data_IF_787534192168
#
_entry.id   IF_787534192168
#
_cell.length_a   1.000
_cell.length_b   1.000
_cell.length_c   1.000
_cell.angle_alpha   90.00
_cell.angle_beta   90.00
_cell.angle_gamma   90.00
#
_symmetry.space_group_name_H-M   'P 1'
#
loop_
_entity.id
_entity.type
_entity.pdbx_description
1 polymer ?
#
# COMPACT_ATOMS: atom_id res chain seq x y z
N UNK A 1 -26.79 -14.73 -17.12
CA UNK A 1 -26.26 -15.70 -16.96
C UNK A 1 -25.91 -16.26 -15.28
N UNK A 2 -25.55 -17.40 -14.80
CA UNK A 2 -25.26 -17.88 -13.54
C UNK A 2 -24.07 -17.88 -13.22
N UNK A 3 -23.01 -16.87 -12.36
CA UNK A 3 -21.89 -16.97 -11.42
C UNK A 3 -21.35 -18.02 -10.70
N UNK A 4 -20.70 -19.09 -10.88
CA UNK A 4 -20.35 -20.31 -10.22
C UNK A 4 -18.71 -19.78 -9.54
N UNK A 5 -18.60 -19.70 -8.74
CA UNK A 5 -17.21 -19.85 -7.86
C UNK A 5 -16.14 -21.14 -7.41
N UNK A 6 -15.23 -21.23 -8.17
CA UNK A 6 -14.62 -22.82 -7.58
C UNK A 6 -14.20 -22.55 -6.43
N UNK A 7 -14.50 -23.24 -5.11
CA UNK A 7 -14.55 -23.39 -4.06
C UNK A 7 -12.77 -24.05 -3.34
N UNK A 8 -11.87 -24.32 -4.79
CA UNK A 8 -10.36 -25.11 -4.31
C UNK A 8 -9.79 -23.51 -4.72
N UNK A 9 -9.91 -22.85 -5.51
CA UNK A 9 -9.08 -22.20 -6.49
C UNK A 9 -9.54 -20.69 -6.51
N UNK A 10 -10.87 -20.36 -5.82
CA UNK A 10 -11.60 -19.12 -6.84
C UNK A 10 -12.28 -18.73 -7.83
N UNK A 11 -11.74 -19.50 -8.71
CA UNK A 11 -12.16 -19.45 -10.39
C UNK A 11 -13.45 -19.18 -10.38
N UNK A 12 -13.67 -18.23 -11.59
CA UNK A 12 -15.23 -17.67 -11.60
C UNK A 12 -15.44 -18.64 -12.87
N UNK A 13 -16.28 -18.74 -12.98
CA UNK A 13 -17.05 -19.65 -14.70
C UNK A 13 -18.50 -18.82 -14.27
N UNK A 14 -18.83 -18.26 -15.98
CA UNK A 14 -20.47 -17.55 -15.99
C UNK A 14 -20.76 -18.74 -17.04
N UNK A 15 -21.69 -19.21 -16.79
CA UNK A 15 -22.77 -20.21 -17.59
C UNK A 15 -23.97 -20.50 -16.65
N UNK A 16 -25.04 -21.50 -17.69
CA UNK A 16 -26.44 -22.12 -16.78
C UNK A 16 -26.08 -23.04 -15.85
N UNK A 17 -25.08 -23.58 -15.65
CA UNK A 17 -24.48 -24.82 -14.72
C UNK A 17 -22.90 -24.38 -14.18
N UNK A 18 -22.58 -25.08 -13.27
CA UNK A 18 -21.24 -25.25 -13.02
C UNK A 18 -20.32 -26.11 -14.14
N UNK A 19 -19.53 -25.66 -14.27
CA UNK A 19 -18.20 -26.55 -15.70
C UNK A 19 -18.23 -27.97 -15.06
N UNK A 20 -18.24 -28.97 -15.97
CA UNK A 20 -17.81 -30.04 -15.24
C UNK A 20 -16.46 -30.36 -14.55
N UNK A 21 -15.77 -29.25 -15.17
CA UNK A 21 -14.05 -29.32 -14.48
C UNK A 21 -14.01 -27.95 -14.61
N UNK A 22 -13.15 -27.42 -13.42
CA UNK A 22 -12.36 -26.11 -13.12
C UNK A 22 -11.08 -26.29 -14.21
N UNK A 23 -11.20 -25.30 -14.76
CA UNK A 23 -9.89 -24.63 -16.07
C UNK A 23 -8.78 -24.68 -15.38
N UNK A 24 -8.67 -24.74 -14.02
CA UNK A 24 -7.65 -23.70 -13.08
C UNK A 24 -7.27 -24.79 -12.32
N UNK A 25 -7.79 -25.32 -11.73
CA UNK A 25 -6.96 -26.15 -10.95
C UNK A 25 -7.46 -27.91 -11.08
N UNK A 26 -8.30 -27.49 -11.99
CA UNK A 26 -9.14 -28.96 -12.37
C UNK A 26 -10.01 -30.00 -11.14
N UNK A 27 -10.21 -29.00 -9.97
CA UNK A 27 -11.71 -29.71 -9.33
C UNK A 27 -13.03 -29.68 -10.16
N UNK A 28 -13.68 -30.83 -9.65
CA UNK A 28 -15.11 -31.04 -10.36
C UNK A 28 -16.15 -30.23 -10.10
N UNK A 29 -16.92 -30.33 -10.84
CA UNK A 29 -18.20 -29.48 -10.65
C UNK A 29 -18.92 -29.65 -9.21
N UNK A 30 -18.98 -30.59 -8.18
CA UNK A 30 -19.29 -30.58 -6.95
C UNK A 30 -18.76 -28.96 -5.99
N UNK A 31 -17.65 -28.92 -6.58
CA UNK A 31 -16.63 -27.61 -5.74
C UNK A 31 -17.12 -26.86 -6.21
N UNK A 32 -18.00 -26.41 -7.05
CA UNK A 32 -18.51 -24.87 -7.48
C UNK A 32 -19.82 -24.76 -6.56
N UNK A 33 -19.97 -23.60 -6.11
CA UNK A 33 -20.93 -22.83 -5.63
C UNK A 33 -21.58 -21.59 -6.51
N UNK A 34 -22.91 -21.69 -6.34
CA UNK A 34 -23.66 -20.85 -7.14
C UNK A 34 -23.49 -19.55 -6.45
N UNK A 35 -22.63 -18.51 -7.04
CA UNK A 35 -23.18 -16.94 -6.62
C UNK A 35 -24.26 -16.15 -6.58
N UNK A 36 -25.23 -15.95 -5.63
CA UNK A 36 -26.42 -15.13 -5.17
C UNK A 36 -25.96 -14.20 -4.74
N UNK A 37 -26.42 -12.94 -5.56
CA UNK A 37 -26.53 -12.34 -5.23
C UNK A 37 -24.96 -10.96 -5.96
N UNK A 38 -24.54 -10.09 -5.43
CA UNK A 38 -23.67 -9.24 -6.13
C UNK A 38 -22.31 -9.55 -5.25
N UNK A 39 -21.40 -10.20 -6.41
CA UNK A 39 -20.34 -10.99 -5.96
C UNK A 39 -19.09 -9.92 -5.55
N UNK A 40 -19.21 -9.96 -4.33
CA UNK A 40 -18.29 -8.82 -3.59
C UNK A 40 -16.96 -9.35 -3.87
N UNK A 41 -16.19 -8.95 -5.09
CA UNK A 41 -14.99 -9.59 -5.29
C UNK A 41 -14.20 -9.39 -3.66
N UNK A 42 -13.34 -11.11 -3.12
CA UNK A 42 -12.65 -11.16 -2.48
C UNK A 42 -11.56 -10.35 -2.67
N UNK A 43 -11.38 -8.75 -2.92
CA UNK A 43 -10.46 -7.72 -2.03
C UNK A 43 -10.18 -8.65 -0.88
N UNK A 44 -8.35 -9.34 -0.64
CA UNK A 44 -8.08 -9.60 0.63
C UNK A 44 -8.33 -8.25 1.81
N UNK A 45 -8.34 -7.11 1.14
CA UNK A 45 -8.28 -5.85 1.73
C UNK A 45 -9.34 -4.75 1.48
N UNK A 46 -10.15 -4.34 1.79
CA UNK A 46 -11.39 -3.45 1.44
C UNK A 46 -11.07 -2.31 2.35
N UNK A 47 -10.60 -1.19 1.80
CA UNK A 47 -10.27 0.29 2.95
C UNK A 47 -11.30 0.34 3.50
N UNK A 48 -10.47 0.54 4.60
CA UNK A 48 -11.61 1.20 6.53
C UNK A 48 -12.76 -0.29 6.23
N UNK A 49 -13.34 -0.79 5.87
CA UNK A 49 -14.01 -1.78 6.45
C UNK A 49 -13.84 -2.50 7.60
N UNK A 50 -12.19 -2.96 7.84
CA UNK A 50 -12.48 -3.55 8.80
C UNK A 50 -11.96 -2.73 9.73
N UNK A 51 -11.52 -1.47 10.10
CA UNK A 51 -11.41 -0.47 11.05
C UNK A 51 -13.26 -0.49 11.17
N UNK A 52 -13.90 -0.01 10.69
CA UNK A 52 -15.29 0.27 11.11
C UNK A 52 -15.95 -1.09 11.45
N UNK A 53 -15.39 -2.20 10.92
CA UNK A 53 -15.73 -3.34 11.79
C UNK A 53 -15.27 -3.56 13.23
N UNK A 54 -14.49 -3.18 13.34
CA UNK A 54 -13.66 -2.92 14.88
C UNK A 54 -13.86 -2.58 15.94
N UNK A 55 -14.31 -1.01 15.30
CA UNK A 55 -14.63 0.13 16.13
C UNK A 55 -16.54 0.07 16.28
N UNK A 56 -17.13 -0.74 15.90
CA UNK A 56 -18.36 -1.43 15.52
C UNK A 56 -19.42 -2.80 16.28
N UNK A 57 -17.70 -2.89 16.73
CA UNK A 57 -18.57 -4.59 17.55
C UNK A 57 -18.35 -4.05 18.69
N UNK A 58 -19.57 -4.36 19.90
CA UNK A 58 -19.37 -4.19 21.04
C UNK A 58 -18.94 -5.13 22.06
N UNK A 59 -18.82 -6.34 21.03
CA UNK A 59 -18.07 -7.51 21.77
C UNK A 59 -16.36 -7.67 22.25
N UNK A 60 -15.84 -6.36 21.49
CA UNK A 60 -14.38 -6.29 21.75
C UNK A 60 -14.50 -5.11 23.03
N UNK A 61 -13.83 -5.06 23.74
CA UNK A 61 -13.56 -3.89 24.47
C UNK A 61 -12.83 -2.89 24.42
N UNK A 62 -13.29 -1.79 24.55
CA UNK A 62 -12.46 0.12 24.85
C UNK A 62 -10.77 -0.55 24.39
N UNK A 63 -10.33 -1.01 25.94
CA UNK A 63 -8.74 -1.46 25.65
C UNK A 63 -8.54 -2.40 24.16
N UNK A 64 -9.46 -3.39 24.07
CA UNK A 64 -8.92 -4.39 23.21
C UNK A 64 -8.44 -3.21 21.40
N UNK A 65 -9.71 -2.59 21.37
CA UNK A 65 -10.07 -1.64 20.59
C UNK A 65 -8.73 -0.74 20.00
N UNK A 66 -8.31 0.29 21.54
CA UNK A 66 -7.20 0.60 21.33
C UNK A 66 -5.98 0.27 21.25
N UNK A 67 -5.61 -1.09 21.68
CA UNK A 67 -4.54 -1.84 21.34
C UNK A 67 -4.63 -2.28 19.70
N UNK A 68 -5.23 -2.46 19.20
CA UNK A 68 -5.77 -3.55 17.98
C UNK A 68 -4.88 -2.12 16.84
N UNK A 69 -5.68 -0.92 17.11
CA UNK A 69 -5.74 0.24 16.36
C UNK A 69 -3.77 0.66 16.34
N UNK A 70 -3.68 1.09 17.54
CA UNK A 70 -2.23 1.76 18.35
C UNK A 70 -1.37 0.70 17.47
N UNK A 71 -1.46 -0.80 17.31
CA UNK A 71 -0.46 -1.89 16.71
C UNK A 71 -0.49 -1.66 15.14
N UNK A 72 -2.12 -1.52 14.82
CA UNK A 72 -1.66 -1.10 13.17
C UNK A 72 -1.29 -0.35 12.73
N UNK A 73 -1.21 1.02 13.48
CA UNK A 73 -0.11 2.37 12.87
C UNK A 73 1.01 2.00 13.34
N UNK A 74 1.46 1.26 14.69
CA UNK A 74 2.82 1.09 14.63
C UNK A 74 3.51 0.29 13.63
N UNK A 75 2.81 -0.66 13.53
CA UNK A 75 3.20 -1.57 12.32
C UNK A 75 3.79 -0.74 10.94
N UNK A 76 2.26 -0.36 10.32
CA UNK A 76 2.60 0.87 9.18
C UNK A 76 4.05 1.83 8.96
N UNK A 77 3.99 2.04 10.34
CA UNK A 77 5.17 3.42 10.66
C UNK A 77 6.40 2.31 10.54
N UNK A 78 6.51 1.02 11.19
CA UNK A 78 7.46 0.27 10.78
C UNK A 78 7.88 -0.17 9.50
N UNK A 79 6.62 -1.01 8.94
CA UNK A 79 6.99 -1.22 7.47
C UNK A 79 7.68 -0.21 6.17
N UNK A 80 6.85 0.98 6.71
CA UNK A 80 7.42 2.31 5.76
C UNK A 80 8.79 2.89 6.26
N UNK A 81 9.08 2.55 7.15
CA UNK A 81 10.85 2.57 7.79
C UNK A 81 11.61 1.43 7.28
N UNK A 82 10.84 0.33 6.97
CA UNK A 82 12.21 -0.32 6.97
C UNK A 82 12.32 -0.65 4.98
N UNK A 83 10.89 -0.05 4.62
CA UNK A 83 11.62 0.36 3.09
C UNK A 83 12.51 1.10 2.80
N UNK A 84 12.84 1.89 3.25
CA UNK A 84 13.63 2.78 3.63
C UNK A 84 15.14 2.45 3.85
N UNK A 85 15.30 1.82 5.20
CA UNK A 85 16.25 1.02 5.64
C UNK A 85 16.81 0.32 4.72
N UNK A 86 15.90 -0.79 4.53
CA UNK A 86 16.52 -1.82 3.49
C UNK A 86 17.29 -1.16 2.27
N UNK A 87 16.60 -0.27 1.42
CA UNK A 87 17.06 0.11 0.05
C UNK A 87 18.62 0.85 0.95
N UNK A 88 18.44 1.82 1.57
CA UNK A 88 19.91 2.05 1.92
C UNK A 88 20.63 0.57 2.45
N UNK A 89 20.58 -0.24 3.04
CA UNK A 89 21.64 -1.90 3.60
C UNK A 89 21.66 -2.59 1.93
N UNK A 90 20.79 -2.53 1.13
CA UNK A 90 21.44 -3.33 -0.56
C UNK A 90 22.19 -1.45 -1.16
N UNK A 91 22.32 -1.15 -1.14
CA UNK A 91 23.29 -0.18 -1.56
C UNK A 91 24.40 -0.10 -0.69
N UNK A 92 24.66 -0.35 0.63
CA UNK A 92 25.66 -0.79 1.05
C UNK A 92 26.48 -1.66 1.00
N UNK A 93 25.34 -2.87 0.68
CA UNK A 93 26.16 -4.42 0.02
C UNK A 93 26.70 -4.55 -1.14
N UNK A 94 26.09 -3.41 -2.01
CA UNK A 94 26.22 -3.10 -3.40
C UNK A 94 27.73 -2.73 -3.39
N UNK A 95 28.23 -1.96 -2.53
CA UNK A 95 29.25 -1.38 -2.95
C UNK A 95 30.36 -2.23 -1.93
N UNK A 96 30.19 -2.57 -1.10
CA UNK A 96 31.21 -3.71 -0.40
C UNK A 96 30.77 -5.26 -1.48
N UNK A 97 30.45 -5.18 -2.41
CA UNK A 97 31.01 -6.10 -3.25
C UNK A 97 29.96 -7.68 -3.16
N UNK A 98 28.95 -7.76 -2.21
CA UNK A 98 27.84 -9.07 -2.18
C UNK A 98 26.60 -8.45 -3.07
N UNK A 99 26.36 -8.40 -4.46
CA UNK A 99 25.51 -7.72 -4.48
C UNK A 99 24.28 -9.21 -4.34
N UNK A 100 24.31 -10.40 -4.42
CA UNK A 100 23.50 -11.28 -4.02
C UNK A 100 22.36 -11.05 -2.59
N UNK A 101 23.50 -10.10 -1.64
CA UNK A 101 22.80 -9.54 -0.56
C UNK A 101 22.06 -8.21 -1.06
N UNK A 102 22.65 -7.46 -1.90
CA UNK A 102 21.74 -6.67 -2.13
C UNK A 102 20.49 -6.56 -2.74
N UNK A 103 20.32 -7.48 -3.59
CA UNK A 103 19.47 -7.79 -4.14
C UNK A 103 18.44 -8.73 -3.60
N UNK A 104 18.93 -9.01 -2.32
CA UNK A 104 17.63 -9.72 -0.86
C UNK A 104 17.07 -8.60 -1.06
N UNK A 105 17.60 -7.43 -0.36
CA UNK A 105 17.29 -6.18 0.49
C UNK A 105 16.52 -5.62 -0.58
N UNK A 106 16.54 -5.26 -1.51
CA UNK A 106 15.80 -4.65 -2.49
C UNK A 106 14.58 -5.07 -2.58
N UNK A 107 14.10 -7.15 -2.84
CA UNK A 107 13.30 -7.87 -2.42
C UNK A 107 12.92 -7.46 -1.26
N UNK A 108 13.27 -7.45 -0.01
CA UNK A 108 12.93 -7.41 1.27
C UNK A 108 12.06 -5.83 1.17
N UNK A 109 12.63 -4.68 0.62
CA UNK A 109 12.08 -3.66 0.45
C UNK A 109 10.50 -3.71 0.19
N UNK A 110 10.52 -4.33 -0.89
CA UNK A 110 9.15 -4.30 -1.65
C UNK A 110 8.29 -4.90 -0.92
N UNK A 111 8.50 -6.10 -0.27
CA UNK A 111 7.71 -6.99 0.59
C UNK A 111 6.92 -6.20 1.23
N UNK A 112 8.21 -5.31 2.07
CA UNK A 112 7.67 -4.49 3.28
C UNK A 112 6.75 -3.25 2.94
N UNK A 113 6.89 -2.47 1.52
CA UNK A 113 6.00 -1.69 1.33
C UNK A 113 5.20 -2.42 0.60
N UNK A 114 4.52 -3.47 0.41
CA UNK A 114 2.92 -4.15 0.16
C UNK A 114 2.47 -4.45 1.46
N UNK A 115 3.44 -4.91 3.06
CA UNK A 115 2.80 -5.09 4.06
C UNK A 115 2.38 -3.66 4.57
N UNK A 116 2.69 -2.66 4.26
CA UNK A 116 2.86 -1.25 4.97
C UNK A 116 1.06 -1.10 4.05
N UNK A 117 0.95 -1.09 2.97
CA UNK A 117 -0.27 -1.13 2.12
C UNK A 117 -1.69 -2.17 2.79
N UNK A 118 -1.12 -2.72 3.14
CA UNK A 118 -2.06 -3.77 3.69
C UNK A 118 -3.01 -3.26 5.19
N UNK A 119 -1.64 -2.74 6.28
CA UNK A 119 -1.85 -2.44 6.52
C UNK A 119 -2.51 -0.61 6.70
N UNK A 120 -2.30 0.16 5.68
CA UNK A 120 -2.84 1.23 5.43
C UNK A 120 -4.58 0.86 4.70
N UNK A 121 -4.77 -0.37 4.29
CA UNK A 121 -6.16 -0.61 3.81
C UNK A 121 -6.78 -1.36 5.16
N UNK A 122 -5.97 -2.08 5.97
CA UNK A 122 -7.11 -2.04 7.24
C UNK A 122 -7.36 -0.82 8.34
N UNK A 123 -6.27 0.32 7.99
CA UNK A 123 -6.62 1.51 9.02
C UNK A 123 -7.89 2.10 7.80
N UNK A 124 -7.67 2.49 6.88
CA UNK A 124 -8.49 3.13 6.37
C UNK A 124 -8.34 4.35 6.45
N UNK A 125 -9.53 5.46 6.97
CA UNK A 125 -8.86 6.88 6.94
C UNK A 125 -8.85 7.20 8.07
N UNK A 126 -8.43 6.24 9.59
CA UNK A 126 -7.74 6.13 10.86
C UNK A 126 -6.57 6.61 10.53
N UNK A 127 -6.26 5.77 9.24
CA UNK A 127 -4.03 6.14 9.00
C UNK A 127 -4.20 7.62 8.49
N UNK A 128 -5.00 7.91 7.66
CA UNK A 128 -4.78 9.36 7.14
C UNK A 128 -6.26 9.97 6.65
N UNK A 129 -7.06 11.38 7.12
CA UNK A 129 -8.44 11.34 6.81
C UNK A 129 -8.51 12.01 5.40
N UNK A 130 -7.71 11.87 4.71
CA UNK A 130 -7.83 12.86 3.60
C UNK A 130 -7.42 11.50 2.44
N UNK A 131 -6.95 10.33 3.03
CA UNK A 131 -7.06 9.08 2.52
C UNK A 131 -8.59 8.31 2.27
N UNK A 132 -8.86 8.29 1.10
CA UNK A 132 -10.31 7.35 0.69
C UNK A 132 -10.41 6.36 -0.19
N UNK A 133 -11.55 5.95 -0.58
CA UNK A 133 -11.12 5.01 -1.59
C UNK A 133 -11.54 5.33 -2.98
N UNK A 134 -11.72 6.60 -2.72
CA UNK A 134 -11.72 7.41 -4.71
C UNK A 134 -10.26 7.71 -5.24
N UNK A 135 -9.83 7.32 -5.91
CA UNK A 135 -8.61 7.32 -6.53
C UNK A 135 -8.74 9.10 -6.68
N UNK A 136 -9.71 9.62 -7.75
CA UNK A 136 -10.05 11.41 -7.88
C UNK A 136 -9.25 12.25 -6.68
N UNK A 137 -10.46 11.40 -5.86
CA UNK A 137 -9.88 12.35 -4.08
C UNK A 137 -8.71 12.24 -4.11
N UNK A 138 -7.93 11.06 -3.72
CA UNK A 138 -6.69 10.92 -3.24
C UNK A 138 -5.45 11.51 -4.22
N UNK A 139 -5.78 11.99 -5.59
CA UNK A 139 -4.91 12.07 -6.86
C UNK A 139 -5.02 13.92 -6.30
N UNK A 140 -6.30 14.30 -6.05
CA UNK A 140 -6.77 16.32 -5.81
C UNK A 140 -5.86 16.41 -4.57
N UNK A 141 -5.68 15.52 -3.42
CA UNK A 141 -5.39 15.58 -2.03
C UNK A 141 -3.85 15.32 -1.84
N UNK A 142 -3.05 14.54 -2.95
CA UNK A 142 -1.42 14.11 -2.99
C UNK A 142 -1.09 14.77 -3.94
N UNK A 143 -2.00 15.87 -4.66
CA UNK A 143 -0.89 17.23 -5.97
C UNK A 143 -0.59 18.25 -4.65
N UNK A 144 -1.42 18.53 -3.38
CA UNK A 144 -1.11 19.45 -2.93
C UNK A 144 0.23 18.97 -1.80
N UNK A 145 -0.13 17.85 -1.57
CA UNK A 145 0.77 17.31 -0.42
C UNK A 145 2.35 17.23 -1.21
N UNK A 146 2.49 16.97 -2.30
CA UNK A 146 3.83 17.24 -3.54
C UNK A 146 4.39 18.63 -3.77
N UNK A 147 3.25 19.40 -3.44
CA UNK A 147 3.59 20.50 -3.61
C UNK A 147 4.61 21.20 -1.78
N UNK A 148 3.76 20.52 -1.12
CA UNK A 148 4.60 20.66 0.54
C UNK A 148 5.56 20.26 0.34
N UNK A 149 6.04 19.07 -0.35
CA UNK A 149 6.91 18.19 0.33
C UNK A 149 8.23 19.16 -0.77
N UNK A 150 7.79 19.18 -1.97
CA UNK A 150 8.66 20.34 -2.75
C UNK A 150 9.40 21.47 -1.95
N UNK A 151 8.59 22.18 -1.52
CA UNK A 151 8.43 23.97 -0.77
C UNK A 151 9.76 23.12 0.60
N UNK A 152 9.43 22.44 1.62
CA UNK A 152 9.99 22.11 2.30
C UNK A 152 11.57 21.72 1.76
N UNK A 153 11.89 20.67 1.17
CA UNK A 153 13.06 20.21 0.61
C UNK A 153 14.06 21.43 -0.10
N UNK A 154 13.74 22.14 -0.46
CA UNK A 154 13.70 23.48 -1.11
C UNK A 154 14.19 24.06 0.20
N UNK A 155 13.38 24.49 1.04
CA UNK A 155 14.39 24.76 2.49
C UNK A 155 15.25 24.55 3.18
N UNK A 156 15.27 22.93 3.38
CA UNK A 156 16.18 21.76 3.48
C UNK A 156 17.51 22.42 2.90
N UNK A 157 17.24 22.07 1.46
CA UNK A 157 18.06 22.53 0.36
C UNK A 157 19.02 23.92 0.47
N UNK A 158 18.08 24.97 0.46
CA UNK A 158 19.46 26.25 0.79
C UNK A 158 19.71 26.16 2.28
N UNK A 159 19.00 25.48 3.30
CA UNK A 159 19.93 25.84 4.91
C UNK A 159 20.93 25.06 4.64
N UNK A 160 21.05 23.93 4.03
CA UNK A 160 22.24 23.17 4.07
C UNK A 160 23.29 23.80 3.21
N UNK A 161 22.77 24.38 1.78
CA UNK A 161 23.77 25.45 0.84
C UNK A 161 24.38 26.89 1.85
N UNK A 162 23.90 26.90 2.29
CA UNK A 162 24.34 28.32 3.77
C UNK A 162 25.52 27.47 4.79
N UNK A 163 25.15 26.59 4.51
CA UNK A 163 26.20 25.70 6.19
C UNK A 163 27.15 25.31 5.34
N UNK A 164 27.74 25.14 3.96
CA UNK A 164 28.72 24.26 3.19
C UNK A 164 28.16 22.61 3.47
N UNK A 165 26.88 22.21 3.59
CA UNK A 165 26.32 21.13 3.38
C UNK A 165 26.34 20.62 2.00
N UNK A 166 27.49 20.54 0.86
CA UNK A 166 26.65 20.89 -0.43
C UNK A 166 26.68 19.30 -0.46
N UNK A 167 26.72 18.21 -0.17
CA UNK A 167 26.12 16.93 -0.40
C UNK A 167 24.78 16.59 -0.07
N UNK A 168 24.45 17.30 1.17
CA UNK A 168 22.93 17.44 1.44
C UNK A 168 22.04 18.62 0.19
N UNK A 169 22.49 19.37 0.04
CA UNK A 169 22.25 20.40 -0.46
C UNK A 169 21.51 19.71 -1.85
N UNK A 170 22.75 19.12 -2.93
CA UNK A 170 22.58 18.46 -3.94
C UNK A 170 21.48 17.16 -3.84
N UNK A 171 21.80 16.41 -2.80
CA UNK A 171 21.24 15.47 -3.27
C UNK A 171 19.30 15.81 -2.43
N UNK A 172 18.93 16.66 -1.71
CA UNK A 172 17.63 17.08 -0.90
C UNK A 172 17.34 17.76 -1.94
N UNK A 173 17.97 18.76 -2.58
CA UNK A 173 17.81 19.26 -4.08
C UNK A 173 17.26 18.89 -5.49
N UNK A 174 17.65 17.60 -5.50
CA UNK A 174 17.01 16.61 -6.72
C UNK A 174 16.06 16.03 -6.03
N UNK A 175 15.80 15.00 -4.78
CA UNK A 175 14.46 15.06 -4.05
C UNK A 175 13.23 16.03 -5.02
N UNK A 176 13.85 17.25 -4.29
CA UNK A 176 12.71 18.85 -4.40
C UNK A 176 11.79 18.48 -5.83
N UNK A 177 12.99 18.29 -6.91
CA UNK A 177 12.67 18.14 -8.04
C UNK A 177 11.78 17.05 -8.76
N UNK A 178 11.98 15.66 -8.00
CA UNK A 178 11.00 14.59 -8.29
C UNK A 178 9.58 14.81 -7.84
N UNK A 179 10.00 15.37 -6.32
CA UNK A 179 8.20 15.97 -5.76
C UNK A 179 8.01 17.31 -6.79
N UNK A 180 8.15 18.26 -7.33
CA UNK A 180 8.05 18.66 -8.26
C UNK A 180 7.32 18.42 -9.65
N UNK A 181 7.84 17.12 -10.02
CA UNK A 181 7.99 16.21 -11.07
C UNK A 181 6.73 15.39 -10.70
N UNK A 182 6.70 14.90 -9.17
CA UNK A 182 5.44 14.03 -9.13
C UNK A 182 3.87 14.93 -9.12
N UNK A 183 4.04 15.74 -8.60
CA UNK A 183 3.04 17.06 -8.22
C UNK A 183 2.37 17.27 -9.40
N UNK A 184 3.42 17.74 -10.98
CA UNK A 184 3.00 17.83 -11.84
C UNK A 184 2.35 16.78 -12.77
N UNK A 185 3.11 15.86 -12.36
CA UNK A 185 2.35 14.57 -13.23
C UNK A 185 0.68 13.87 -12.37
N UNK A 186 0.96 14.31 -10.90
CA UNK A 186 -0.66 13.64 -10.72
C UNK A 186 -1.85 14.63 -10.78
N UNK A 187 -1.67 16.04 -10.80
CA UNK A 187 -2.15 17.00 -11.83
C UNK A 187 -2.63 17.19 -12.79
N UNK A 188 -2.03 16.21 -13.92
CA UNK A 188 -1.94 16.18 -15.11
C UNK A 188 -3.34 14.68 -15.69
N UNK A 189 -3.10 13.81 -14.69
CA UNK A 189 -4.29 12.89 -13.89
C UNK A 189 -5.43 13.35 -13.70
N UNK A 190 -5.49 14.34 -13.27
CA UNK A 190 -6.85 14.92 -12.87
C UNK A 190 -7.99 15.19 -13.94
#
# INVERSE_FOLDING_TARGET
MKKWVCKVCGYIYEGPEAPAECPVCHAKSNMFEEVKGEMKLAAEHEFGVYAKTVKNNDQISEEDKKYIFDQLMANFNGECSEVGMYLCMARIAHREGYPEIGLYWEKAAYEEAEHAAKFAELLGSDLESNMTDSTKKNLAWRVDCEFGATNGKFELAACAKKNGLDAIHDTVHEMARDEARHGKALKGML
#
